data_IF_546521344100
#
_entry.id   IF_546521344100
#
_cell.length_a   1.000
_cell.length_b   1.000
_cell.length_c   1.000
_cell.angle_alpha   90.00
_cell.angle_beta   90.00
_cell.angle_gamma   90.00
#
_symmetry.space_group_name_H-M   'P 1'
#
loop_
_entity.id
_entity.type
_entity.pdbx_description
1 polymer ?
#
# COMPACT_ATOMS: atom_id res chain seq x y z
N UNK A 1 4.38 -42.02 -39.06
CA UNK A 1 4.71 -40.55 -38.94
C UNK A 1 4.19 -39.94 -37.99
N UNK A 2 5.09 -39.68 -36.74
CA UNK A 2 4.55 -39.08 -35.44
C UNK A 2 4.89 -37.95 -35.84
N UNK A 3 4.07 -37.14 -35.59
CA UNK A 3 4.15 -35.41 -35.77
C UNK A 3 4.91 -35.27 -34.56
N UNK A 4 6.00 -34.97 -34.38
CA UNK A 4 6.48 -34.03 -33.26
C UNK A 4 6.01 -32.46 -33.63
N UNK A 5 4.99 -32.23 -32.62
CA UNK A 5 4.71 -31.28 -32.03
C UNK A 5 6.17 -30.17 -31.29
N UNK A 6 6.95 -30.13 -32.02
CA UNK A 6 8.15 -29.23 -31.57
C UNK A 6 7.33 -28.01 -30.78
N UNK A 7 6.97 -27.63 -29.55
CA UNK A 7 6.81 -26.56 -28.78
C UNK A 7 8.34 -25.72 -29.32
N UNK A 8 7.47 -24.46 -30.18
CA UNK A 8 8.64 -23.26 -30.50
C UNK A 8 8.75 -22.76 -28.62
N UNK A 9 10.43 -22.42 -28.58
CA UNK A 9 10.24 -21.73 -27.51
C UNK A 9 10.39 -20.71 -28.02
N UNK A 10 9.17 -19.56 -27.43
CA UNK A 10 9.41 -18.30 -27.46
C UNK A 10 10.16 -17.83 -26.55
N UNK A 11 11.36 -17.28 -27.82
CA UNK A 11 12.41 -16.71 -26.97
C UNK A 11 11.82 -15.27 -25.83
N UNK A 12 12.60 -15.30 -24.96
CA UNK A 12 12.04 -14.25 -23.32
C UNK A 12 11.73 -13.11 -23.96
N UNK A 13 12.99 -12.50 -24.78
CA UNK A 13 13.32 -11.01 -25.36
C UNK A 13 11.77 -10.64 -26.26
N UNK A 14 11.29 -11.55 -26.71
CA UNK A 14 9.77 -11.17 -27.75
C UNK A 14 8.80 -11.29 -26.16
N UNK A 15 8.90 -11.98 -25.40
CA UNK A 15 7.65 -11.46 -24.60
C UNK A 15 7.55 -10.72 -23.75
N UNK A 16 8.83 -10.40 -23.33
CA UNK A 16 9.23 -8.87 -23.02
C UNK A 16 9.09 -7.74 -23.56
N UNK A 17 9.28 -7.72 -24.92
CA UNK A 17 8.94 -6.73 -25.87
C UNK A 17 7.31 -6.48 -25.95
N UNK A 18 6.35 -7.12 -25.92
CA UNK A 18 5.18 -7.86 -26.00
C UNK A 18 4.59 -6.39 -24.77
N UNK A 19 5.29 -7.22 -23.48
CA UNK A 19 4.52 -7.14 -22.38
C UNK A 19 4.90 -5.21 -21.51
N UNK A 20 6.34 -5.08 -21.88
CA UNK A 20 6.53 -3.72 -21.20
C UNK A 20 6.17 -3.02 -22.19
N UNK A 21 6.12 -1.70 -21.95
CA UNK A 21 6.53 -0.55 -22.60
C UNK A 21 7.57 -0.35 -23.00
N UNK A 22 7.99 0.11 -24.38
CA UNK A 22 8.71 0.46 -25.07
C UNK A 22 10.14 1.43 -23.95
N UNK A 23 9.63 1.98 -23.58
CA UNK A 23 10.31 3.42 -23.04
C UNK A 23 11.43 2.78 -21.91
N UNK A 24 10.85 1.05 -21.42
CA UNK A 24 11.57 1.25 -20.41
C UNK A 24 12.36 -0.27 -20.60
N UNK A 25 12.27 -0.83 -21.81
CA UNK A 25 12.90 -1.96 -22.26
C UNK A 25 14.31 -2.48 -22.07
N UNK A 26 15.09 -0.95 -22.30
CA UNK A 26 16.90 -0.86 -21.78
C UNK A 26 17.02 -1.33 -20.50
N UNK A 27 15.92 -1.15 -19.84
CA UNK A 27 16.22 -1.83 -18.43
C UNK A 27 16.27 -3.40 -17.96
N UNK A 28 15.56 -4.05 -18.85
CA UNK A 28 15.19 -5.41 -18.82
C UNK A 28 16.38 -6.36 -19.34
N UNK A 29 17.15 -5.37 -20.04
CA UNK A 29 17.93 -6.84 -21.02
C UNK A 29 18.93 -7.76 -19.68
N UNK A 30 19.16 -7.38 -18.94
CA UNK A 30 20.14 -7.67 -17.31
C UNK A 30 19.28 -8.59 -16.43
N UNK A 31 18.05 -8.55 -16.53
CA UNK A 31 16.87 -8.81 -16.03
C UNK A 31 16.97 -10.50 -16.30
N UNK A 32 16.53 -10.73 -17.85
CA UNK A 32 16.84 -12.17 -18.15
C UNK A 32 18.12 -12.96 -18.01
N UNK A 33 19.07 -12.57 -17.41
CA UNK A 33 20.06 -13.22 -16.86
C UNK A 33 20.16 -13.32 -15.64
N UNK A 34 19.69 -12.57 -14.71
CA UNK A 34 19.07 -12.74 -13.52
C UNK A 34 18.60 -13.02 -13.08
N UNK A 35 17.05 -13.74 -13.45
CA UNK A 35 16.03 -14.10 -13.79
C UNK A 35 15.86 -15.63 -12.51
N UNK A 36 15.12 -15.30 -11.82
CA UNK A 36 14.77 -17.06 -11.15
C UNK A 36 14.12 -18.06 -11.62
N UNK A 37 14.11 -18.98 -11.29
CA UNK A 37 13.33 -20.36 -12.19
C UNK A 37 11.77 -20.14 -11.95
N UNK A 38 11.50 -19.69 -11.41
CA UNK A 38 10.08 -19.38 -10.83
C UNK A 38 9.71 -18.22 -11.92
N UNK A 39 10.15 -16.69 -11.93
CA UNK A 39 10.43 -15.86 -12.50
C UNK A 39 10.50 -16.65 -14.22
N UNK A 40 10.78 -16.93 -14.51
CA UNK A 40 11.81 -17.12 -15.57
C UNK A 40 10.24 -18.55 -16.46
N UNK A 41 9.68 -19.06 -15.39
CA UNK A 41 8.57 -20.02 -15.72
C UNK A 41 7.05 -19.05 -15.45
N UNK A 42 7.07 -17.84 -14.88
CA UNK A 42 6.29 -16.88 -14.68
C UNK A 42 6.15 -15.62 -16.44
N UNK A 43 7.08 -15.79 -16.96
CA UNK A 43 7.31 -15.23 -17.89
C UNK A 43 6.46 -15.89 -19.36
N UNK A 44 7.15 -17.08 -18.97
CA UNK A 44 6.24 -18.27 -20.24
C UNK A 44 5.01 -18.12 -20.08
N UNK A 45 4.39 -18.35 -18.89
CA UNK A 45 3.09 -18.56 -18.55
C UNK A 45 2.45 -16.94 -18.67
N UNK A 46 2.85 -16.10 -18.54
CA UNK A 46 2.66 -14.57 -19.13
C UNK A 46 2.59 -14.32 -20.87
N UNK A 47 3.80 -15.03 -21.47
CA UNK A 47 3.96 -14.85 -22.96
C UNK A 47 2.09 -15.88 -23.50
N UNK A 48 2.22 -17.04 -22.40
CA UNK A 48 1.11 -17.57 -23.42
C UNK A 48 -0.53 -16.87 -22.64
N UNK A 49 -0.74 -15.91 -21.86
CA UNK A 49 -1.30 -15.61 -21.28
C UNK A 49 -1.95 -14.53 -22.24
N UNK A 50 -0.71 -13.94 -23.19
CA UNK A 50 -0.70 -12.98 -24.39
C UNK A 50 -1.54 -13.72 -25.40
N UNK A 51 -0.68 -14.61 -25.26
CA UNK A 51 -1.10 -15.53 -26.59
C UNK A 51 -2.31 -15.74 -26.62
N UNK A 52 -3.20 -15.84 -25.76
CA UNK A 52 -4.30 -16.67 -25.56
C UNK A 52 -5.28 -15.43 -25.36
N UNK A 53 -4.83 -14.85 -25.13
CA UNK A 53 -5.74 -13.18 -24.82
C UNK A 53 -6.49 -13.52 -23.59
N UNK A 54 -6.00 -14.24 -22.56
CA UNK A 54 -6.20 -14.24 -21.49
C UNK A 54 -7.39 -14.95 -21.27
N UNK A 55 -7.56 -16.02 -22.24
CA UNK A 55 -9.14 -16.45 -22.13
C UNK A 55 -8.93 -18.57 -22.15
N UNK A 56 -7.71 -18.88 -21.82
CA UNK A 56 -7.11 -19.93 -21.64
C UNK A 56 -6.89 -19.97 -20.31
N UNK A 57 -7.13 -21.36 -19.28
CA UNK A 57 -7.07 -21.83 -18.41
C UNK A 57 -5.84 -23.10 -18.46
N UNK A 58 -5.35 -22.47 -17.50
CA UNK A 58 -3.30 -23.33 -17.45
C UNK A 58 -4.45 -24.67 -16.83
N UNK A 59 -4.25 -26.00 -16.97
CA UNK A 59 -4.18 -27.08 -16.74
C UNK A 59 -3.44 -27.60 -15.93
N UNK A 60 -4.14 -27.30 -14.32
CA UNK A 60 -2.99 -28.75 -13.73
C UNK A 60 -2.29 -29.36 -14.31
N UNK A 61 -1.35 -30.71 -13.82
CA UNK A 61 -1.18 -31.57 -13.68
C UNK A 61 -2.26 -32.62 -13.24
N UNK A 62 -3.12 -33.58 -14.28
CA UNK A 62 -4.11 -33.96 -13.40
C UNK A 62 -3.36 -34.52 -12.14
N UNK A 63 -4.33 -34.26 -11.35
CA UNK A 63 -4.29 -35.03 -10.02
C UNK A 63 -3.54 -36.00 -10.17
N UNK A 64 -2.02 -36.32 -9.64
CA UNK A 64 -1.19 -37.38 -9.77
C UNK A 64 -1.41 -37.93 -8.51
N UNK A 65 -2.65 -38.87 -8.80
CA UNK A 65 -3.47 -39.69 -7.80
C UNK A 65 -1.95 -40.21 -6.38
N UNK A 66 -2.30 -39.89 -5.69
CA UNK A 66 -1.69 -39.73 -4.31
C UNK A 66 -0.83 -41.16 -4.26
N UNK A 67 -1.28 -42.15 -5.04
CA UNK A 67 -0.47 -43.34 -5.03
C UNK A 67 0.95 -43.18 -5.77
N UNK A 68 1.64 -41.93 -6.42
CA UNK A 68 2.73 -41.45 -6.07
C UNK A 68 3.45 -41.37 -4.91
N UNK A 69 2.94 -40.58 -4.33
CA UNK A 69 3.59 -40.14 -2.65
C UNK A 69 3.23 -41.35 -1.82
N UNK A 70 2.32 -42.04 -2.01
CA UNK A 70 2.21 -43.57 -1.00
C UNK A 70 2.92 -44.67 -1.82
N UNK A 71 3.63 -44.47 -2.86
CA UNK A 71 5.03 -45.73 -3.35
C UNK A 71 6.13 -44.87 -2.77
N UNK A 72 6.11 -43.75 -3.26
CA UNK A 72 7.65 -42.54 -2.16
C UNK A 72 7.34 -43.11 -0.83
N UNK A 73 6.55 -43.34 -0.05
CA UNK A 73 6.47 -43.65 1.20
C UNK A 73 6.82 -44.97 1.56
N UNK A 74 7.14 -45.95 0.68
CA UNK A 74 7.62 -47.25 1.17
C UNK A 74 9.43 -47.34 0.98
N UNK A 75 9.62 -46.02 0.66
CA UNK A 75 11.71 -46.40 1.03
C UNK A 75 11.02 -45.41 2.42
N UNK A 76 10.88 -45.90 4.04
CA UNK A 76 11.67 -46.23 4.89
C UNK A 76 12.92 -45.57 4.59
N UNK A 77 13.57 -44.31 4.32
CA UNK A 77 15.02 -43.36 4.51
C UNK A 77 15.54 -43.25 6.32
N UNK A 78 16.23 -44.72 6.76
CA UNK A 78 15.95 -44.19 8.36
C UNK A 78 16.74 -42.71 8.83
N UNK A 79 17.89 -41.95 7.69
CA UNK A 79 18.30 -41.01 7.79
C UNK A 79 17.47 -39.35 7.80
N UNK A 80 16.38 -39.70 7.02
CA UNK A 80 15.22 -39.01 7.42
C UNK A 80 14.45 -38.88 8.65
N UNK A 81 13.91 -40.38 8.94
CA UNK A 81 13.41 -40.52 10.13
C UNK A 81 14.09 -39.99 11.66
N UNK A 82 15.51 -39.92 11.54
CA UNK A 82 16.74 -39.77 12.69
C UNK A 82 16.81 -38.05 12.19
N UNK A 83 16.95 -37.47 11.69
CA UNK A 83 16.55 -36.36 11.20
C UNK A 83 15.84 -35.50 11.56
N UNK A 84 14.65 -36.35 11.13
CA UNK A 84 13.23 -35.34 12.24
C UNK A 84 12.81 -35.70 13.61
N UNK A 85 13.18 -36.95 14.12
CA UNK A 85 13.47 -37.08 15.24
C UNK A 85 14.15 -36.04 15.97
N UNK A 86 15.27 -35.66 15.53
CA UNK A 86 16.71 -35.01 16.30
C UNK A 86 15.95 -33.33 16.07
N UNK A 87 15.24 -33.00 15.21
CA UNK A 87 14.68 -31.83 14.83
C UNK A 87 13.79 -31.83 15.85
N UNK A 88 12.21 -32.52 16.15
CA UNK A 88 11.40 -32.69 16.79
C UNK A 88 11.48 -32.75 18.42
N UNK A 89 12.93 -33.07 18.51
CA UNK A 89 13.82 -32.87 19.77
C UNK A 89 14.18 -31.72 20.41
N UNK A 90 14.95 -30.62 19.03
CA UNK A 90 15.43 -29.62 19.96
C UNK A 90 14.32 -28.31 19.83
N UNK A 91 13.08 -28.98 18.56
CA UNK A 91 12.45 -27.66 18.72
C UNK A 91 11.16 -27.55 19.84
N UNK A 92 11.13 -26.81 20.21
CA UNK A 92 10.23 -26.33 21.05
C UNK A 92 9.05 -25.70 20.48
N UNK A 93 8.22 -26.39 21.21
CA UNK A 93 6.44 -25.70 21.07
C UNK A 93 6.61 -24.35 20.69
N UNK A 94 7.18 -23.48 21.28
CA UNK A 94 6.75 -21.79 21.01
C UNK A 94 7.74 -21.63 19.76
N UNK A 95 9.04 -22.50 19.63
CA UNK A 95 9.81 -22.50 18.33
C UNK A 95 8.72 -22.77 17.00
N UNK A 96 7.75 -23.90 17.43
CA UNK A 96 6.66 -24.21 16.32
C UNK A 96 5.88 -23.44 16.17
N UNK A 97 5.43 -23.06 16.90
CA UNK A 97 4.17 -21.83 16.92
C UNK A 97 4.56 -20.35 17.02
N UNK A 98 5.99 -19.70 17.05
CA UNK A 98 6.13 -18.18 16.72
C UNK A 98 7.74 -18.27 16.50
N UNK A 99 8.29 -19.82 15.45
CA UNK A 99 9.62 -19.35 15.31
C UNK A 99 9.51 -19.23 13.34
N UNK A 100 10.65 -19.24 13.22
CA UNK A 100 10.95 -19.60 11.73
C UNK A 100 10.54 -20.67 10.79
N UNK A 101 10.16 -21.56 11.48
CA UNK A 101 9.39 -23.12 11.05
C UNK A 101 7.83 -22.26 10.28
N UNK A 102 7.44 -21.47 10.12
CA UNK A 102 5.92 -20.69 9.80
C UNK A 102 6.37 -20.45 8.40
N UNK A 103 7.68 -20.33 7.77
CA UNK A 103 8.03 -19.95 6.60
C UNK A 103 7.86 -20.59 5.78
N UNK A 104 7.28 -22.03 5.98
CA UNK A 104 6.85 -22.70 5.18
C UNK A 104 5.16 -23.17 4.85
N UNK A 105 4.44 -22.37 5.55
CA UNK A 105 3.06 -22.21 5.17
C UNK A 105 2.71 -20.93 3.80
N UNK A 106 2.58 -21.59 2.67
CA UNK A 106 2.33 -21.51 1.69
C UNK A 106 0.83 -20.48 1.87
N UNK A 107 0.67 -19.07 1.59
CA UNK A 107 -0.33 -18.54 1.40
C UNK A 107 -1.37 -19.18 1.26
N UNK A 108 -2.66 -18.86 1.55
CA UNK A 108 -3.81 -19.68 0.92
C UNK A 108 -4.48 -18.83 -0.16
N UNK A 109 -4.15 -17.97 0.31
CA UNK A 109 -4.64 -16.79 -0.64
C UNK A 109 -3.91 -15.67 -1.46
N UNK A 110 -3.76 -15.43 -2.94
CA UNK A 110 -3.06 -14.67 -2.96
C UNK A 110 -3.94 -13.23 -3.40
N UNK A 111 -3.04 -12.29 -3.72
CA UNK A 111 -3.44 -10.66 -4.05
C UNK A 111 -4.85 -10.51 -4.94
N UNK A 112 -4.56 -11.61 -5.99
CA UNK A 112 -5.50 -11.78 -7.40
C UNK A 112 -6.63 -11.98 -6.94
N UNK A 113 -7.25 -12.65 -5.82
CA UNK A 113 -8.33 -12.66 -5.26
C UNK A 113 -9.19 -11.48 -4.73
N UNK A 114 -8.48 -10.10 -4.38
CA UNK A 114 -9.18 -9.48 -4.05
C UNK A 114 -9.05 -7.90 -4.74
N UNK A 115 -8.29 -8.24 -6.23
CA UNK A 115 -7.66 -6.86 -6.39
C UNK A 115 -7.08 -7.72 -8.01
N UNK A 116 -7.93 -6.44 -8.76
CA UNK A 116 -7.38 -6.36 -10.39
C UNK A 116 -5.75 -6.28 -10.64
N UNK A 117 -5.43 -6.52 -11.13
CA UNK A 117 -3.88 -6.25 -11.82
C UNK A 117 -3.81 -4.73 -12.44
N UNK A 118 -4.69 -4.38 -13.07
CA UNK A 118 -4.79 -2.74 -13.51
C UNK A 118 -4.99 -1.84 -12.06
N UNK A 119 -5.39 -2.64 -11.08
CA UNK A 119 -5.59 -1.64 -9.97
C UNK A 119 -4.23 -1.75 -9.08
N UNK A 120 -3.22 -2.39 -9.39
CA UNK A 120 -1.89 -3.04 -8.23
C UNK A 120 -0.67 -1.53 -9.00
N UNK A 121 -0.22 -1.49 -7.69
CA UNK A 121 1.28 -0.90 -8.67
C UNK A 121 2.03 -1.83 -9.72
N UNK A 122 2.11 -2.83 -9.74
CA UNK A 122 2.96 -3.59 -10.57
C UNK A 122 2.59 -3.36 -11.93
N UNK A 123 0.96 -2.50 -12.50
CA UNK A 123 0.56 -2.71 -13.72
C UNK A 123 1.40 -1.42 -14.19
N UNK A 124 2.08 -0.83 -13.46
CA UNK A 124 3.00 0.53 -14.30
C UNK A 124 3.70 0.66 -15.36
N UNK A 125 4.71 -0.61 -15.15
CA UNK A 125 5.72 -0.69 -16.27
C UNK A 125 4.90 -1.73 -17.56
N UNK A 126 3.63 -2.03 -17.47
CA UNK A 126 3.35 -2.88 -18.57
C UNK A 126 2.54 -2.16 -19.86
N UNK A 127 2.37 -2.69 -20.37
CA UNK A 127 1.47 -2.12 -21.57
C UNK A 127 -0.34 -2.52 -21.02
N UNK A 128 -0.97 -1.33 -21.83
CA UNK A 128 -2.35 -1.28 -21.28
C UNK A 128 -2.98 -2.95 -21.94
N UNK A 129 -2.75 -2.94 -23.11
CA UNK A 129 -3.36 -4.37 -23.37
C UNK A 129 -2.49 -5.82 -22.80
N UNK A 130 -1.53 -5.67 -22.68
CA UNK A 130 -1.40 -6.63 -21.30
C UNK A 130 -1.63 -6.61 -19.86
N UNK A 131 -2.41 -5.40 -19.54
CA UNK A 131 -3.09 -5.15 -18.23
C UNK A 131 -4.54 -6.09 -18.41
N UNK A 132 -4.73 -5.53 -19.48
CA UNK A 132 -6.35 -6.11 -19.61
C UNK A 132 -6.69 -7.63 -20.23
N UNK A 133 -5.43 -8.36 -20.27
CA UNK A 133 -5.55 -9.99 -20.97
C UNK A 133 -5.19 -10.51 -19.46
N UNK A 134 -4.09 -10.01 -18.70
CA UNK A 134 -3.88 -10.54 -17.27
C UNK A 134 -5.11 -10.20 -16.56
N UNK A 135 -5.49 -9.31 -16.19
CA UNK A 135 -7.29 -9.20 -15.88
C UNK A 135 -8.34 -10.01 -16.44
N UNK A 136 -8.85 -10.19 -17.17
CA UNK A 136 -9.29 -11.27 -18.11
C UNK A 136 -8.90 -12.85 -17.56
N UNK A 137 -7.66 -13.53 -17.35
CA UNK A 137 -7.10 -14.32 -17.11
C UNK A 137 -7.27 -14.41 -15.58
N UNK A 138 -7.10 -13.64 -14.50
CA UNK A 138 -7.41 -13.43 -13.38
C UNK A 138 -8.98 -14.00 -12.77
N UNK A 139 -9.70 -13.35 -13.68
CA UNK A 139 -11.36 -13.41 -13.28
C UNK A 139 -11.10 -15.28 -14.06
N UNK A 140 -10.51 -16.07 -14.57
CA UNK A 140 -11.05 -17.27 -15.07
C UNK A 140 -10.53 -17.58 -13.74
N UNK A 141 -10.23 -17.57 -12.58
CA UNK A 141 -9.66 -17.78 -11.29
C UNK A 141 -8.98 -19.56 -11.63
N UNK A 142 -7.52 -19.37 -11.85
CA UNK A 142 -6.67 -20.53 -12.50
C UNK A 142 -6.24 -20.84 -11.15
N UNK A 143 -5.40 -21.93 -11.12
CA UNK A 143 -4.75 -22.89 -9.91
C UNK A 143 -3.49 -21.92 -8.72
N UNK A 144 -3.77 -22.02 -7.65
CA UNK A 144 -3.40 -21.24 -6.95
C UNK A 144 -1.06 -20.90 -7.49
N UNK A 145 -1.01 -21.69 -7.77
CA UNK A 145 0.37 -22.28 -8.07
C UNK A 145 0.61 -21.56 -9.62
N UNK A 146 -0.24 -21.40 -10.50
CA UNK A 146 0.02 -20.54 -11.50
C UNK A 146 0.43 -19.02 -11.26
N UNK A 147 -1.21 -18.50 -10.24
CA UNK A 147 -0.93 -17.33 -10.06
C UNK A 147 0.10 -16.90 -9.49
N UNK A 148 0.53 -17.48 -8.11
CA UNK A 148 1.89 -17.19 -7.78
C UNK A 148 3.15 -17.24 -8.82
N UNK A 149 3.28 -18.07 -9.52
CA UNK A 149 4.45 -17.59 -10.65
C UNK A 149 4.11 -16.58 -11.38
N UNK A 150 3.17 -16.33 -11.36
CA UNK A 150 2.81 -14.85 -12.71
C UNK A 150 3.12 -14.06 -11.55
N UNK A 151 2.51 -13.66 -10.57
CA UNK A 151 3.05 -12.52 -9.51
C UNK A 151 4.32 -12.52 -9.29
N UNK A 152 5.12 -13.59 -8.18
CA UNK A 152 6.38 -13.45 -8.73
C UNK A 152 7.31 -13.17 -10.07
N UNK A 153 6.92 -12.88 -11.00
CA UNK A 153 7.24 -12.52 -12.34
C UNK A 153 7.08 -11.45 -12.10
N UNK A 154 5.80 -10.54 -11.94
CA UNK A 154 5.06 -9.50 -12.28
C UNK A 154 5.77 -7.94 -11.05
N UNK A 155 6.02 -8.98 -9.84
CA UNK A 155 6.78 -8.24 -8.72
C UNK A 155 8.30 -8.06 -9.07
N UNK A 156 9.06 -8.61 -9.71
CA UNK A 156 10.52 -8.93 -9.98
C UNK A 156 10.07 -7.73 -11.36
N UNK A 157 9.77 -7.44 -11.88
CA UNK A 157 9.61 -6.64 -13.62
C UNK A 157 8.78 -5.20 -12.70
N UNK A 158 8.24 -5.10 -12.06
CA UNK A 158 8.17 -4.09 -10.98
C UNK A 158 9.33 -3.64 -10.46
N UNK A 159 10.08 -4.84 -9.68
CA UNK A 159 10.84 -4.48 -8.63
C UNK A 159 12.07 -3.66 -9.33
N UNK A 160 12.18 -4.34 -10.46
CA UNK A 160 13.28 -3.71 -11.38
C UNK A 160 12.92 -2.17 -11.96
N UNK A 161 11.73 -2.09 -12.54
CA UNK A 161 11.16 -0.58 -12.89
C UNK A 161 11.54 0.63 -11.64
N UNK A 162 11.01 0.23 -10.80
CA UNK A 162 11.44 1.14 -9.26
C UNK A 162 12.11 1.32 -8.90
N UNK A 163 13.33 0.12 -8.80
CA UNK A 163 15.07 0.60 -8.71
C UNK A 163 15.24 1.76 -9.80
N UNK A 164 14.43 1.63 -10.91
CA UNK A 164 15.79 2.79 -11.48
C UNK A 164 14.90 4.25 -11.59
N UNK A 165 13.53 4.57 -10.55
CA UNK A 165 13.03 5.41 -10.37
C UNK A 165 13.82 6.31 -9.47
N UNK A 166 14.64 7.05 -9.76
CA UNK A 166 15.08 8.00 -8.88
C UNK A 166 14.67 8.12 -7.67
N UNK A 167 15.04 7.57 -6.84
CA UNK A 167 14.87 7.90 -4.85
C UNK A 167 14.13 9.41 -4.35
N UNK A 168 12.42 9.61 -4.40
CA UNK A 168 12.03 10.94 -3.71
C UNK A 168 12.35 10.82 -2.28
N UNK A 169 12.92 11.74 -1.92
CA UNK A 169 13.18 12.11 -0.49
C UNK A 169 11.60 11.83 0.55
N UNK A 170 11.73 11.55 1.80
CA UNK A 170 10.22 11.43 2.21
C UNK A 170 9.56 13.02 2.36
N UNK A 171 10.80 14.27 2.13
CA UNK A 171 10.02 14.87 2.15
C UNK A 171 9.44 15.70 0.22
N UNK A 172 9.59 15.30 -0.54
CA UNK A 172 9.17 15.15 -1.75
C UNK A 172 7.82 14.08 -2.09
N UNK A 173 7.69 13.37 -0.68
CA UNK A 173 6.71 12.21 -0.75
C UNK A 173 5.66 13.09 -0.07
N UNK A 174 6.36 13.35 1.01
CA UNK A 174 4.55 13.82 1.74
C UNK A 174 4.64 15.20 1.46
N UNK A 175 5.23 16.48 0.74
CA UNK A 175 5.23 17.33 1.17
C UNK A 175 4.91 18.01 -0.16
N UNK A 176 5.23 17.42 -1.33
CA UNK A 176 4.78 18.01 -2.55
C UNK A 176 3.58 17.56 -3.08
N UNK A 177 2.88 18.79 -3.04
CA UNK A 177 2.05 18.55 -3.79
C UNK A 177 2.14 19.70 -4.42
N UNK A 178 2.60 20.80 -4.11
CA UNK A 178 3.18 22.07 -5.06
C UNK A 178 4.25 22.22 -4.40
N UNK A 179 5.44 22.96 -4.98
CA UNK A 179 6.30 23.76 -4.66
C UNK A 179 5.89 24.93 -4.36
N UNK A 180 5.47 25.52 -3.07
CA UNK A 180 4.93 26.89 -3.02
C UNK A 180 6.39 28.19 -2.69
N UNK A 181 6.50 28.37 -3.79
CA UNK A 181 7.53 29.09 -4.59
C UNK A 181 7.07 30.37 -3.59
N UNK A 182 6.48 30.53 -2.56
CA UNK A 182 6.30 31.57 -1.22
C UNK A 182 7.35 30.76 -0.01
N UNK A 183 7.01 29.91 0.42
CA UNK A 183 7.93 29.20 0.86
C UNK A 183 9.65 29.64 1.12
N UNK A 184 10.29 29.12 -0.26
CA UNK A 184 11.22 29.28 -0.95
C UNK A 184 12.02 30.86 -0.55
N UNK A 185 10.88 31.69 -0.34
CA UNK A 185 11.45 33.24 -0.27
C UNK A 185 11.74 33.65 1.02
N UNK A 186 13.17 34.35 1.33
CA UNK A 186 13.18 34.38 2.73
C UNK A 186 12.25 35.62 3.10
N UNK A 187 11.90 35.18 4.58
CA UNK A 187 10.74 35.87 5.24
C UNK A 187 11.28 37.37 5.26
N UNK A 188 10.85 37.87 4.58
CA UNK A 188 10.81 39.58 4.67
C UNK A 188 10.19 40.39 5.74
N UNK A 189 11.07 40.79 7.21
CA UNK A 189 11.10 41.11 8.20
C UNK A 189 10.22 42.61 8.00
N UNK A 190 10.88 43.22 7.06
CA UNK A 190 9.78 44.35 6.76
C UNK A 190 8.66 44.11 6.43
N UNK A 191 7.66 43.19 5.93
CA UNK A 191 6.81 42.93 5.81
C UNK A 191 5.95 42.26 6.75
N UNK A 192 6.43 41.48 7.95
CA UNK A 192 6.22 40.80 9.10
C UNK A 192 5.71 41.84 10.24
N UNK A 193 6.87 42.95 10.44
CA UNK A 193 6.75 44.10 11.15
C UNK A 193 5.84 44.73 11.10
N UNK A 194 5.39 44.83 9.07
CA UNK A 194 3.71 45.71 9.08
C UNK A 194 2.75 45.04 9.30
N UNK A 195 2.57 44.05 9.26
CA UNK A 195 1.54 43.12 10.07
C UNK A 195 1.04 43.36 11.52
N UNK A 196 2.27 43.05 12.44
CA UNK A 196 2.36 42.92 13.52
C UNK A 196 1.43 44.81 14.01
N UNK A 197 2.42 45.95 13.39
CA UNK A 197 1.94 47.11 13.17
C UNK A 197 0.79 47.35 12.97
N UNK A 198 0.03 46.79 12.65
CA UNK A 198 -1.45 47.06 11.60
C UNK A 198 -2.52 46.01 12.45
N UNK A 199 -1.86 45.32 14.11
CA UNK A 199 -2.39 45.28 15.23
C UNK A 199 -2.92 46.88 16.13
N UNK A 200 -2.90 47.46 15.39
CA UNK A 200 -3.09 48.79 16.24
C UNK A 200 -4.30 48.84 17.03
N UNK A 201 -4.30 48.66 17.83
CA UNK A 201 -5.79 48.67 19.15
C UNK A 201 -6.70 49.17 18.76
N UNK A 202 -7.63 49.47 18.46
CA UNK A 202 -9.04 50.17 17.51
C UNK A 202 -9.09 50.97 18.95
N UNK A 203 -8.74 52.26 19.15
CA UNK A 203 -9.04 53.13 20.41
C UNK A 203 -10.30 53.48 19.89
N UNK A 204 -10.83 53.46 19.38
CA UNK A 204 -12.66 53.79 19.07
C UNK A 204 -13.05 52.80 19.87
N UNK A 205 -13.03 51.31 19.63
CA UNK A 205 -13.76 49.91 20.35
C UNK A 205 -13.48 50.34 21.55
N UNK A 206 -12.29 50.51 22.23
CA UNK A 206 -11.87 50.37 23.47
C UNK A 206 -12.75 51.17 24.37
N UNK A 207 -12.55 52.82 23.51
CA UNK A 207 -13.23 54.30 24.15
C UNK A 207 -14.91 53.97 24.24
N UNK A 208 -15.69 52.99 23.38
CA UNK A 208 -16.79 53.05 23.20
C UNK A 208 -17.16 51.93 24.55
N UNK A 209 -16.48 50.88 24.65
CA UNK A 209 -16.51 50.21 25.64
C UNK A 209 -16.79 50.95 27.14
N UNK A 210 -15.64 51.32 27.22
CA UNK A 210 -15.49 52.44 28.47
C UNK A 210 -16.68 53.14 28.49
N UNK A 211 -17.45 53.82 27.66
CA UNK A 211 -18.43 54.87 27.63
C UNK A 211 -19.65 53.96 28.18
N UNK A 212 -20.30 53.16 27.94
CA UNK A 212 -21.19 51.81 27.76
C UNK A 212 -20.85 51.21 29.18
N UNK A 213 -19.81 51.03 29.77
CA UNK A 213 -19.42 50.60 31.01
C UNK A 213 -19.74 51.98 32.01
N UNK A 214 -19.34 53.47 31.80
CA UNK A 214 -19.73 54.28 32.44
C UNK A 214 -21.46 54.62 32.88
N UNK A 215 -21.71 54.54 31.64
CA UNK A 215 -23.20 54.58 31.73
C UNK A 215 -24.16 52.97 32.03
N UNK A 216 -23.52 52.50 32.42
CA UNK A 216 -24.05 51.07 33.27
C UNK A 216 -24.08 51.30 34.83
N UNK A 217 -22.78 51.86 34.92
CA UNK A 217 -22.63 51.80 36.10
C UNK A 217 -23.54 53.36 37.01
N UNK A 218 -23.83 54.55 36.22
CA UNK A 218 -24.70 55.30 36.44
C UNK A 218 -25.99 55.03 36.86
N UNK A 219 -26.13 53.99 35.85
CA UNK A 219 -27.61 53.24 35.64
C UNK A 219 -27.78 52.36 36.95
N UNK A 220 -26.74 51.88 37.53
CA UNK A 220 -26.48 51.27 38.80
C UNK A 220 -26.81 51.61 39.98
N UNK A 221 -25.72 52.71 39.89
CA UNK A 221 -26.47 53.78 41.22
C UNK A 221 -27.88 54.47 40.85
N UNK A 222 -28.20 54.98 40.16
CA UNK A 222 -29.54 55.16 40.20
C UNK A 222 -30.41 53.87 40.68
N UNK A 223 -30.26 52.85 40.09
CA UNK A 223 -31.08 51.99 40.59
C UNK A 223 -30.77 51.46 42.10
N UNK A 224 -29.78 51.50 42.39
CA UNK A 224 -29.41 51.58 43.81
C UNK A 224 -30.32 52.51 44.95
N UNK A 225 -30.34 53.76 44.40
CA UNK A 225 -31.76 54.87 45.28
C UNK A 225 -32.94 54.60 45.05
N UNK A 226 -33.11 53.67 43.93
CA UNK A 226 -34.86 53.09 44.41
C UNK A 226 -34.99 52.71 44.66
N UNK A 227 -36.49 52.78 45.31
CA UNK A 227 -37.31 51.82 46.33
C UNK A 227 -36.89 49.83 46.07
N UNK A 228 -36.73 49.76 44.68
CA UNK A 228 -36.41 48.06 44.21
C UNK A 228 -35.17 47.92 44.86
N UNK A 229 -34.20 48.65 45.06
CA UNK A 229 -32.98 48.04 45.84
C UNK A 229 -32.74 48.15 47.54
N UNK A 230 -33.72 48.65 48.28
CA UNK A 230 -33.81 48.59 49.18
C UNK A 230 -35.13 47.42 49.68
N UNK A 231 -35.83 46.74 48.62
CA UNK A 231 -37.00 45.86 48.75
C UNK A 231 -36.07 44.65 48.52
N UNK A 232 -35.17 44.63 47.61
CA UNK A 232 -34.13 43.84 47.48
C UNK A 232 -33.30 43.21 49.08
N UNK A 233 -33.06 44.06 49.64
CA UNK A 233 -32.25 44.11 50.87
C UNK A 233 -32.74 43.41 51.63
N UNK A 234 -34.67 43.74 52.06
CA UNK A 234 -35.09 42.72 53.12
C UNK A 234 -35.43 41.20 52.78
N UNK A 235 -35.54 40.91 51.57
CA UNK A 235 -35.24 39.72 51.16
C UNK A 235 -33.84 39.04 51.90
N UNK A 236 -32.80 39.43 51.66
CA UNK A 236 -31.15 38.43 52.22
C UNK A 236 -31.44 38.37 53.44
N UNK A 237 -31.84 39.06 54.18
CA UNK A 237 -32.18 38.44 55.61
C UNK A 237 -32.84 37.40 56.06
N UNK A 238 -33.56 36.77 54.88
CA UNK A 238 -34.27 34.90 55.26
C UNK A 238 -33.07 34.37 55.04
N UNK A 239 -31.94 34.25 56.16
CA UNK A 239 -31.46 32.67 56.01
C UNK A 239 -32.63 32.01 57.25
N UNK A 240 -32.92 31.03 56.20
CA UNK A 240 -33.45 29.79 56.92
C UNK A 240 -32.58 29.26 57.89
N UNK A 241 -32.58 28.79 58.50
CA UNK A 241 -31.85 27.70 59.49
C UNK A 241 -32.20 26.34 59.88
#
# INVERSE_FOLDING_TARGET
MESTVISEKVLPDRILQQIIKADYLKFYSDWIQLANEKEARGLQLLGAIYKNKGRKKFRAKPPSVQLQSIHQQQEFDYKKAEEMYRKNQTTSQYQSFYGSLQKEIKPQNNVFKYKKCSELEFSKPLTDLAKLFIDNWIELNDELEFQELVLACLRSLYSRWKAQQVPKTENQMCYDGRTDWKLSKPVRIDKAGSELKSFKTNYNAIFKQRLKQEQINEKLKELEQTDFAKSLKIFKSFKIN
#
